data_IF_256668657499
#
_entry.id   IF_256668657499
#
_cell.length_a   1.000
_cell.length_b   1.000
_cell.length_c   1.000
_cell.angle_alpha   90.00
_cell.angle_beta   90.00
_cell.angle_gamma   90.00
#
_symmetry.space_group_name_H-M   'P 1'
#
loop_
_entity.id
_entity.type
_entity.pdbx_description
1 polymer ?
#
# COMPACT_ATOMS: atom_id res chain seq x y z
N UNK A 1 -17.66 10.79 14.44
CA UNK A 1 -16.39 10.06 14.09
C UNK A 1 -15.40 11.08 14.34
N UNK A 2 -13.97 10.77 15.27
CA UNK A 2 -13.68 12.32 15.83
C UNK A 2 -12.23 11.71 14.07
N UNK A 3 -12.70 12.62 13.38
CA UNK A 3 -12.00 12.81 12.21
C UNK A 3 -10.74 13.39 12.76
N UNK A 4 -9.81 13.30 12.72
CA UNK A 4 -8.13 14.11 13.16
C UNK A 4 -7.98 14.62 11.73
N UNK A 5 -8.47 16.32 12.00
CA UNK A 5 -8.35 16.99 11.22
C UNK A 5 -6.66 17.65 11.06
N UNK A 6 -5.77 16.76 10.61
CA UNK A 6 -4.30 17.30 10.22
C UNK A 6 -4.09 18.04 9.55
N UNK A 7 -3.43 19.61 9.85
CA UNK A 7 -3.45 20.48 8.47
C UNK A 7 -2.32 20.01 7.83
N UNK A 8 -1.25 19.38 8.41
CA UNK A 8 -0.18 19.02 7.75
C UNK A 8 -0.48 18.32 6.74
N UNK A 9 -1.41 17.29 6.47
CA UNK A 9 -1.52 16.11 5.12
C UNK A 9 -1.12 17.06 3.79
N UNK A 10 -1.53 18.29 3.69
CA UNK A 10 -0.93 19.61 2.47
C UNK A 10 0.33 19.17 2.22
N UNK A 11 1.13 19.18 3.97
CA UNK A 11 2.50 19.63 3.84
C UNK A 11 3.53 18.83 4.21
N UNK A 12 3.45 17.80 3.73
CA UNK A 12 4.52 16.57 4.14
C UNK A 12 4.85 16.18 2.97
N UNK A 13 6.20 15.79 2.79
CA UNK A 13 6.83 15.24 1.58
C UNK A 13 6.43 13.95 1.48
N UNK A 14 6.98 13.51 0.43
CA UNK A 14 7.53 12.05 0.14
C UNK A 14 8.78 11.91 0.11
N UNK A 15 9.16 10.22 -0.20
CA UNK A 15 10.98 10.34 -0.03
C UNK A 15 11.23 10.59 -1.10
N UNK A 16 10.66 10.91 -2.38
CA UNK A 16 11.23 11.76 -3.66
C UNK A 16 10.48 12.72 -4.36
N UNK A 17 9.67 13.12 -3.53
CA UNK A 17 8.79 14.72 -4.07
C UNK A 17 8.77 15.10 -2.62
N UNK A 18 9.87 16.45 -2.77
CA UNK A 18 9.28 17.37 -2.08
C UNK A 18 8.35 18.11 -1.71
N UNK A 19 8.28 18.96 -0.84
CA UNK A 19 7.09 19.33 -0.49
C UNK A 19 6.66 20.61 -1.78
N UNK A 20 7.43 21.68 -2.02
CA UNK A 20 7.80 22.49 -2.61
C UNK A 20 7.87 22.46 -4.18
N UNK A 21 8.04 20.68 -4.56
CA UNK A 21 7.85 20.42 -5.81
C UNK A 21 6.43 19.52 -6.41
N UNK A 22 5.91 19.35 -5.20
CA UNK A 22 4.46 18.88 -6.02
C UNK A 22 3.42 19.87 -6.41
N UNK A 23 2.84 19.27 -7.07
CA UNK A 23 2.03 20.37 -7.66
C UNK A 23 0.23 19.89 -7.04
N UNK A 24 -0.03 18.34 -7.07
CA UNK A 24 -1.07 18.28 -6.46
C UNK A 24 -0.50 17.31 -4.90
N UNK A 25 -1.29 18.40 -3.73
CA UNK A 25 -0.81 17.51 -2.37
C UNK A 25 -2.31 16.95 -2.28
N UNK A 26 -2.57 15.63 -1.58
CA UNK A 26 -3.91 14.96 -1.07
C UNK A 26 -3.56 14.41 0.67
N UNK A 27 -4.08 14.37 1.70
CA UNK A 27 -3.90 13.60 2.49
C UNK A 27 -5.27 13.63 3.24
N UNK A 28 -5.23 12.29 4.12
CA UNK A 28 -6.53 12.17 4.92
C UNK A 28 -5.89 11.64 6.58
N UNK A 29 -6.12 11.42 7.17
CA UNK A 29 -6.35 10.92 9.24
C UNK A 29 -7.04 10.74 9.53
N UNK A 30 -7.21 9.40 10.64
CA UNK A 30 -8.04 9.25 11.22
C UNK A 30 -7.27 8.29 12.73
N UNK A 31 -7.99 8.42 13.78
CA UNK A 31 -7.29 7.73 15.00
C UNK A 31 -8.10 6.16 14.68
N UNK A 32 -7.93 5.43 15.38
CA UNK A 32 -8.35 3.74 15.31
C UNK A 32 -8.49 2.91 16.29
N UNK A 33 -9.13 3.19 17.39
CA UNK A 33 -9.14 2.18 18.79
C UNK A 33 -9.09 0.88 18.79
N UNK A 34 -7.89 0.74 18.34
CA UNK A 34 -6.99 -1.00 17.45
C UNK A 34 -5.89 -0.77 18.08
N UNK A 35 -4.80 -1.34 18.32
CA UNK A 35 -3.13 -1.66 18.25
C UNK A 35 -2.90 -1.20 16.77
N UNK A 36 -1.48 -0.91 17.29
CA UNK A 36 -0.83 -0.59 15.46
C UNK A 36 -0.46 -1.87 14.56
N UNK A 37 -0.59 -3.13 15.47
CA UNK A 37 0.21 -4.22 14.77
C UNK A 37 -1.43 -4.67 13.74
N UNK A 38 -2.78 -4.81 14.60
CA UNK A 38 -3.77 -4.70 13.84
C UNK A 38 -4.45 -4.29 12.63
N UNK A 39 -4.15 -2.53 12.67
CA UNK A 39 -4.13 -1.90 11.69
C UNK A 39 -2.89 -2.11 10.54
N UNK A 40 -2.00 -2.06 10.48
CA UNK A 40 -1.31 -2.78 10.15
C UNK A 40 -1.00 -3.86 9.24
N UNK A 41 -1.85 -4.59 9.95
CA UNK A 41 -2.19 -6.25 9.15
C UNK A 41 -3.11 -6.05 8.46
N UNK A 42 -4.56 -5.35 8.49
CA UNK A 42 -5.20 -5.32 7.95
C UNK A 42 -4.87 -4.13 6.50
N UNK A 43 -4.33 -3.01 6.96
CA UNK A 43 -3.61 -2.53 5.55
C UNK A 43 -2.68 -3.13 4.58
N UNK A 44 -1.75 -3.98 5.25
CA UNK A 44 -0.96 -4.99 4.12
C UNK A 44 -1.50 -6.33 3.37
N UNK A 45 -2.43 -6.61 3.84
CA UNK A 45 -3.27 -7.76 3.65
C UNK A 45 -4.45 -7.79 2.53
N UNK A 46 -3.93 -7.57 1.10
CA UNK A 46 -4.85 -6.97 0.13
C UNK A 46 -6.57 -7.83 -0.30
N UNK A 47 -6.07 -9.33 0.44
CA UNK A 47 -6.92 -10.26 0.38
C UNK A 47 -8.84 -9.51 1.29
N UNK A 48 -8.10 -8.92 2.69
CA UNK A 48 -9.71 -8.17 3.17
C UNK A 48 -10.12 -6.62 2.20
N UNK A 49 -9.33 -6.62 1.60
CA UNK A 49 -9.81 -4.91 0.82
C UNK A 49 -10.88 -5.15 0.13
N UNK A 50 -11.33 -6.15 -0.90
CA UNK A 50 -13.28 -6.01 -1.16
C UNK A 50 -14.03 -5.79 -0.37
N UNK A 51 -13.96 -6.16 0.72
CA UNK A 51 -15.12 -6.47 1.89
C UNK A 51 -14.82 -4.84 2.95
N UNK A 52 -14.11 -3.93 2.73
CA UNK A 52 -13.86 -2.85 3.54
C UNK A 52 -13.58 -1.55 2.65
N UNK A 53 -12.42 -1.57 1.66
CA UNK A 53 -12.12 -0.54 1.33
C UNK A 53 -13.02 -0.21 -0.26
N UNK A 54 -13.62 0.53 -0.12
CA UNK A 54 -14.54 0.93 -1.50
C UNK A 54 -14.12 1.30 -2.43
N UNK A 55 -12.54 2.30 -2.33
CA UNK A 55 -12.20 3.16 -3.45
C UNK A 55 -11.49 2.09 -3.94
N UNK A 56 -10.78 1.35 -3.64
CA UNK A 56 -9.46 0.31 -3.52
C UNK A 56 -10.29 -1.15 -4.14
N UNK A 57 -11.26 -1.62 -3.88
CA UNK A 57 -11.95 -2.86 -3.24
C UNK A 57 -11.13 -4.21 -4.00
N UNK A 58 -10.09 -4.45 -5.05
CA UNK A 58 -9.29 -5.08 -5.48
C UNK A 58 -8.01 -4.81 -6.12
N UNK A 59 -7.06 -5.81 -5.88
CA UNK A 59 -5.71 -5.47 -5.89
C UNK A 59 -4.98 -6.54 -6.72
N UNK A 60 -4.32 -6.72 -7.37
CA UNK A 60 -3.65 -8.17 -8.77
C UNK A 60 -2.38 -7.99 -7.79
N UNK A 61 -1.48 -8.61 -7.43
CA UNK A 61 -0.21 -8.76 -7.66
C UNK A 61 0.42 -9.54 -8.58
N UNK A 62 1.58 -8.69 -9.26
CA UNK A 62 1.91 -8.86 -10.37
C UNK A 62 3.22 -9.93 -10.29
N UNK A 63 4.18 -9.47 -8.80
CA UNK A 63 4.92 -9.99 -8.34
C UNK A 63 5.78 -9.37 -7.06
N UNK A 64 6.40 -10.52 -6.35
CA UNK A 64 6.70 -10.14 -5.14
C UNK A 64 8.20 -10.66 -5.05
N UNK A 65 9.02 -10.23 -4.48
CA UNK A 65 10.53 -10.68 -3.60
C UNK A 65 10.03 -12.18 -3.51
N UNK A 66 11.13 -13.04 -3.54
CA UNK A 66 11.13 -14.09 -3.38
C UNK A 66 11.43 -13.95 -1.53
N UNK A 67 10.86 -14.70 -0.79
CA UNK A 67 11.38 -14.79 0.62
C UNK A 67 13.24 -15.59 0.73
N UNK A 68 13.90 -14.91 1.43
CA UNK A 68 15.10 -15.32 1.18
C UNK A 68 15.14 -16.69 2.17
N UNK A 69 15.68 -17.46 1.33
CA UNK A 69 16.17 -18.56 1.64
C UNK A 69 17.05 -18.68 2.91
N UNK A 70 16.63 -18.60 4.28
CA UNK A 70 17.09 -18.81 5.43
C UNK A 70 18.30 -19.85 5.26
N UNK A 71 19.59 -19.56 5.26
CA UNK A 71 20.67 -20.31 5.60
C UNK A 71 20.03 -21.98 6.33
N UNK A 72 19.86 -22.91 5.68
CA UNK A 72 19.63 -23.95 6.37
C UNK A 72 21.54 -24.76 7.20
N UNK A 73 21.75 -24.16 7.87
CA UNK A 73 23.04 -24.58 8.31
C UNK A 73 22.63 -26.40 8.65
N UNK A 74 23.65 -26.53 7.40
CA UNK A 74 24.00 -28.01 7.61
C UNK A 74 24.76 -28.53 6.60
N UNK A 75 26.59 -28.59 6.96
CA UNK A 75 27.57 -29.15 6.36
C UNK A 75 28.00 -29.97 7.69
N UNK A 76 28.39 -31.36 7.86
CA UNK A 76 29.30 -31.96 7.14
C UNK A 76 29.21 -33.16 6.16
N UNK A 77 29.50 -33.38 5.15
CA UNK A 77 30.85 -33.93 4.94
C UNK A 77 31.25 -34.59 3.51
N UNK A 78 32.40 -34.47 2.86
CA UNK A 78 32.45 -34.40 1.37
C UNK A 78 32.76 -36.25 1.01
N UNK A 79 33.05 -36.41 -0.53
CA UNK A 79 33.65 -36.86 -1.72
C UNK A 79 32.96 -37.80 -1.89
N UNK A 80 32.62 -38.73 -3.18
CA UNK A 80 32.62 -38.23 -4.99
C UNK A 80 32.29 -38.86 -5.78
N UNK A 81 31.81 -37.75 -6.81
CA UNK A 81 32.05 -37.96 -8.41
C UNK A 81 30.88 -38.49 -8.86
N UNK A 82 30.50 -38.10 -10.20
CA UNK A 82 29.01 -37.39 -11.09
C UNK A 82 28.34 -38.38 -11.73
N UNK A 83 27.20 -37.98 -11.67
CA UNK A 83 26.23 -38.54 -12.72
C UNK A 83 25.61 -36.85 -13.82
N UNK A 84 25.50 -36.73 -14.81
CA UNK A 84 24.93 -35.62 -15.64
C UNK A 84 23.37 -35.60 -15.37
N UNK A 85 23.05 -35.32 -14.87
CA UNK A 85 21.35 -35.45 -14.80
C UNK A 85 21.08 -33.70 -15.43
N UNK A 86 19.90 -33.69 -16.11
CA UNK A 86 19.90 -32.56 -17.03
C UNK A 86 19.12 -31.33 -16.14
N UNK A 87 19.49 -30.48 -16.72
CA UNK A 87 18.71 -29.36 -16.30
C UNK A 87 17.66 -28.86 -16.53
N UNK A 88 17.21 -29.44 -14.70
CA UNK A 88 15.43 -28.48 -15.16
C UNK A 88 15.16 -27.40 -15.15
N UNK A 89 14.60 -27.35 -16.28
CA UNK A 89 14.21 -25.98 -17.33
C UNK A 89 12.81 -26.03 -15.96
N UNK A 90 13.04 -24.46 -15.22
CA UNK A 90 12.22 -24.07 -14.32
C UNK A 90 11.01 -23.60 -15.51
N UNK A 91 10.06 -24.78 -15.44
CA UNK A 91 8.67 -24.76 -15.91
C UNK A 91 8.14 -23.58 -15.00
N UNK A 92 7.38 -22.10 -15.63
CA UNK A 92 7.01 -21.91 -14.51
C UNK A 92 5.71 -21.96 -13.89
N UNK A 93 5.52 -22.66 -12.70
CA UNK A 93 3.97 -22.77 -12.20
C UNK A 93 3.71 -21.18 -11.81
N UNK A 94 2.73 -21.49 -12.19
CA UNK A 94 1.23 -20.45 -11.85
C UNK A 94 1.49 -20.22 -10.44
N UNK A 95 2.17 -19.77 -9.86
CA UNK A 95 2.62 -19.52 -8.34
C UNK A 95 1.84 -18.67 -7.93
N UNK A 96 0.83 -19.19 -7.22
CA UNK A 96 -0.10 -17.99 -6.48
C UNK A 96 0.40 -17.53 -5.33
N UNK A 97 0.56 -15.65 -6.11
CA UNK A 97 1.03 -14.68 -5.36
C UNK A 97 0.62 -14.43 -3.63
N UNK A 98 1.61 -14.20 -2.62
CA UNK A 98 0.81 -14.15 -1.53
C UNK A 98 0.10 -12.79 -1.78
N UNK A 99 -1.23 -12.19 -0.98
CA UNK A 99 -1.92 -10.66 -0.82
C UNK A 99 -1.22 -10.15 0.07
N UNK A 100 -0.45 -10.54 0.66
CA UNK A 100 0.72 -9.86 2.07
C UNK A 100 1.57 -9.12 1.70
N UNK A 101 1.70 -7.41 1.00
CA UNK A 101 2.76 -6.73 0.92
C UNK A 101 3.74 -6.86 1.18
N UNK A 102 4.88 -6.54 0.75
CA UNK A 102 6.26 -6.38 1.59
C UNK A 102 7.17 -5.70 0.43
N UNK A 103 8.35 -5.12 1.06
CA UNK A 103 9.22 -4.22 0.39
C UNK A 103 9.28 -4.76 -1.41
N UNK A 104 9.16 -4.00 -2.15
CA UNK A 104 9.62 -4.81 -3.63
C UNK A 104 8.45 -5.27 -4.32
N UNK A 105 7.32 -5.61 -3.30
CA UNK A 105 6.21 -5.85 -4.36
C UNK A 105 5.22 -5.31 -5.60
N UNK A 106 5.20 -5.60 -6.68
CA UNK A 106 4.80 -5.07 -7.68
C UNK A 106 3.11 -5.47 -7.70
N UNK A 107 2.46 -4.60 -7.76
CA UNK A 107 0.62 -4.90 -7.99
C UNK A 107 -0.33 -3.69 -8.49
N UNK A 108 -1.37 -3.99 -8.87
CA UNK A 108 -2.30 -3.17 -9.73
C UNK A 108 -3.48 -2.74 -8.78
N UNK A 109 -3.74 -1.76 -8.43
CA UNK A 109 -5.11 -1.27 -7.84
C UNK A 109 -6.01 -1.22 -9.08
N UNK A 110 -7.00 -2.00 -8.31
CA UNK A 110 -8.12 -1.22 -9.62
C UNK A 110 -9.32 -0.51 -8.41
N UNK A 111 -9.03 0.64 -8.97
CA UNK A 111 -9.66 1.92 -8.37
C UNK A 111 -10.56 1.93 -9.01
N UNK A 112 -11.94 2.21 -7.57
CA UNK A 112 -12.87 2.82 -8.39
C UNK A 112 -13.20 4.38 -8.02
N UNK A 113 -13.03 5.47 -9.20
CA UNK A 113 -13.18 6.66 -9.00
C UNK A 113 -14.45 7.40 -8.20
N UNK A 114 -15.34 6.52 -8.31
CA UNK A 114 -16.82 6.80 -7.99
C UNK A 114 -17.24 5.62 -6.92
N UNK A 115 -16.57 5.31 -5.77
CA UNK A 115 -17.15 4.26 -4.74
C UNK A 115 -18.51 4.15 -4.59
N UNK A 116 -19.13 5.30 -4.10
CA UNK A 116 -20.65 5.42 -3.81
C UNK A 116 -21.77 5.42 -5.09
N UNK A 117 -21.33 5.38 -6.33
CA UNK A 117 -22.46 4.58 -6.97
C UNK A 117 -22.72 3.24 -6.99
N UNK A 118 -24.02 3.68 -7.06
CA UNK A 118 -24.61 1.97 -7.45
C UNK A 118 -24.34 1.44 -8.94
N UNK A 119 -23.77 2.31 -10.37
CA UNK A 119 -23.93 2.04 -11.25
C UNK A 119 -22.39 1.00 -11.48
N UNK A 120 -23.01 0.06 -12.71
CA UNK A 120 -21.69 -0.40 -13.25
C UNK A 120 -20.12 0.81 -13.68
N UNK A 121 -19.03 0.12 -13.58
CA UNK A 121 -18.05 1.71 -13.89
C UNK A 121 -16.76 0.61 -13.72
N UNK A 122 -16.32 0.78 -15.49
CA UNK A 122 -14.76 0.35 -15.19
C UNK A 122 -13.76 0.44 -14.03
N UNK A 123 -12.77 -0.19 -13.42
CA UNK A 123 -11.74 0.06 -12.72
C UNK A 123 -10.75 0.60 -13.05
N UNK A 124 -10.49 1.94 -12.68
CA UNK A 124 -9.15 2.43 -13.36
C UNK A 124 -7.66 1.76 -12.28
N UNK A 125 -6.79 1.32 -13.49
CA UNK A 125 -5.73 0.45 -13.43
C UNK A 125 -4.91 1.00 -13.09
N UNK A 126 -3.74 1.33 -11.69
CA UNK A 126 -2.84 1.83 -11.08
C UNK A 126 -1.94 0.83 -10.53
N UNK A 127 -0.92 0.77 -11.64
CA UNK A 127 0.46 0.16 -11.62
C UNK A 127 1.24 0.50 -10.32
N UNK A 128 1.72 -0.09 -9.57
CA UNK A 128 2.24 0.63 -7.90
C UNK A 128 3.42 -0.51 -7.91
N UNK A 129 4.29 -0.38 -7.07
CA UNK A 129 5.72 -1.26 -6.61
C UNK A 129 5.91 -0.37 -4.72
N UNK A 130 6.06 -0.95 -4.02
CA UNK A 130 6.04 -1.11 -2.51
C UNK A 130 7.64 -0.18 -2.53
N UNK A 131 7.58 0.56 -2.52
CA UNK A 131 9.49 1.46 -2.30
C UNK A 131 9.97 1.28 -0.89
N UNK A 132 9.14 1.40 0.00
CA UNK A 132 9.52 1.45 1.51
C UNK A 132 8.58 0.33 2.07
N UNK A 133 8.90 -0.34 3.53
CA UNK A 133 7.74 -1.10 4.16
C UNK A 133 8.64 -1.46 5.54
N UNK A 134 8.38 -0.89 6.72
CA UNK A 134 8.49 -0.73 8.07
C UNK A 134 6.96 -0.77 8.74
N UNK A 135 6.83 -2.17 9.31
CA UNK A 135 5.82 -2.75 10.51
C UNK A 135 5.80 -1.55 11.90
N UNK A 136 4.97 -1.46 12.22
CA UNK A 136 5.43 -0.73 13.81
C UNK A 136 5.65 -1.24 14.67
N UNK A 137 6.46 -1.07 15.88
CA UNK A 137 6.45 -1.32 17.27
C UNK A 137 6.29 -1.02 17.83
N UNK A 138 5.13 -1.05 18.91
CA UNK A 138 4.69 -0.52 19.85
C UNK A 138 5.21 -0.08 20.97
N UNK A 139 6.37 -1.22 21.46
CA UNK A 139 7.28 -1.25 22.25
C UNK A 139 8.45 -0.45 22.30
N UNK A 140 8.95 -0.18 21.05
CA UNK A 140 9.66 0.53 20.43
C UNK A 140 9.62 1.94 20.08
N UNK A 141 8.48 2.26 19.94
CA UNK A 141 7.67 3.27 19.88
C UNK A 141 8.01 3.46 17.78
N UNK A 142 8.45 2.61 17.22
CA UNK A 142 8.32 2.66 15.99
C UNK A 142 7.84 2.55 14.85
N UNK A 143 7.52 3.77 14.06
CA UNK A 143 6.37 4.44 13.53
C UNK A 143 6.46 3.20 12.02
N UNK A 144 5.41 2.82 11.67
CA UNK A 144 5.10 1.88 10.85
C UNK A 144 4.58 2.71 9.55
N UNK A 145 5.39 2.19 8.52
CA UNK A 145 5.49 2.73 7.15
C UNK A 145 5.83 2.32 5.85
N UNK A 146 4.48 2.27 5.05
CA UNK A 146 4.47 2.12 3.64
C UNK A 146 4.79 2.98 2.75
N UNK A 147 5.25 2.96 1.76
CA UNK A 147 5.61 3.89 1.00
C UNK A 147 5.05 2.92 -0.68
N UNK A 148 4.19 3.83 -1.87
CA UNK A 148 3.44 3.22 -2.94
C UNK A 148 3.63 4.00 -4.16
N UNK A 149 4.64 3.85 -4.94
CA UNK A 149 5.18 4.94 -5.80
C UNK A 149 4.62 4.09 -7.44
N UNK A 150 4.37 4.81 -8.39
CA UNK A 150 4.19 4.58 -9.48
C UNK A 150 5.36 3.10 -10.13
N UNK A 151 4.95 1.95 -10.67
CA UNK A 151 6.01 1.35 -10.87
C UNK A 151 6.49 1.63 -12.38
N UNK A 152 7.81 1.87 -12.64
CA UNK A 152 8.37 2.70 -14.08
C UNK A 152 8.54 1.23 -14.51
N UNK A 153 8.68 -0.14 -14.35
CA UNK A 153 8.46 -1.29 -15.46
C UNK A 153 7.34 -1.44 -15.88
N UNK A 154 5.84 -1.01 -15.55
CA UNK A 154 4.73 -1.51 -16.18
C UNK A 154 4.14 -1.21 -17.53
N UNK A 155 3.81 -1.81 -18.37
CA UNK A 155 3.48 -1.57 -19.66
C UNK A 155 2.73 0.09 -19.41
N UNK A 156 2.62 1.02 -20.23
CA UNK A 156 1.99 2.38 -20.11
C UNK A 156 2.31 3.12 -18.72
N UNK A 157 3.56 2.75 -17.91
CA UNK A 157 3.84 3.44 -17.24
C UNK A 157 4.31 5.16 -17.78
N UNK A 158 4.35 5.75 -17.20
CA UNK A 158 4.20 7.53 -17.71
C UNK A 158 5.60 7.39 -17.07
N UNK A 159 6.33 8.48 -18.11
CA UNK A 159 7.87 8.78 -17.52
C UNK A 159 7.55 9.70 -16.10
N UNK A 160 8.48 9.72 -15.31
CA UNK A 160 8.51 10.78 -14.23
C UNK A 160 7.91 11.76 -14.57
N UNK A 161 8.94 12.63 -15.54
CA UNK A 161 8.86 14.18 -16.07
C UNK A 161 6.99 14.04 -16.43
N UNK A 162 6.57 13.43 -16.75
CA UNK A 162 4.96 13.61 -17.31
C UNK A 162 4.10 13.33 -16.23
N UNK A 163 4.34 12.37 -15.22
CA UNK A 163 3.59 11.99 -14.46
C UNK A 163 4.00 10.93 -13.27
N UNK A 164 4.54 11.71 -11.94
CA UNK A 164 5.14 11.09 -10.72
C UNK A 164 4.36 11.19 -9.33
N UNK A 165 3.50 10.14 -8.80
CA UNK A 165 3.33 10.12 -7.77
C UNK A 165 3.35 9.04 -6.87
N UNK A 166 3.60 9.73 -5.39
CA UNK A 166 3.91 8.67 -4.41
C UNK A 166 3.03 9.33 -3.10
N UNK A 167 2.89 8.05 -2.67
CA UNK A 167 2.17 8.09 -1.33
C UNK A 167 2.40 7.37 -0.40
N UNK A 168 2.17 7.99 0.67
CA UNK A 168 2.65 7.31 1.95
C UNK A 168 1.56 7.12 3.06
N UNK A 169 1.66 5.85 3.91
CA UNK A 169 0.93 5.82 4.82
C UNK A 169 1.73 5.75 6.01
N UNK A 170 1.53 6.46 7.31
CA UNK A 170 2.29 6.06 8.32
C UNK A 170 1.18 5.48 9.54
N UNK A 171 1.57 4.55 10.04
CA UNK A 171 0.68 4.25 11.73
C UNK A 171 1.36 4.78 13.01
N UNK A 172 0.98 5.17 13.67
CA UNK A 172 1.92 5.48 15.21
C UNK A 172 0.67 4.60 16.04
N UNK A 173 1.50 4.35 17.32
CA UNK A 173 1.07 4.08 18.41
C UNK A 173 0.88 5.49 18.81
N UNK A 174 -0.19 5.61 19.70
CA UNK A 174 -0.52 6.97 20.38
C UNK A 174 -1.67 6.01 21.77
N UNK A 175 -2.08 7.01 22.70
CA UNK A 175 -2.37 6.75 23.81
C UNK A 175 -3.92 6.15 23.14
N UNK A 176 -4.38 5.34 23.91
CA UNK A 176 -5.72 5.02 23.16
C UNK A 176 -5.90 4.47 22.36
N UNK A 177 -4.58 4.25 21.27
CA UNK A 177 -5.14 3.64 19.82
C UNK A 177 -4.13 3.54 18.80
N UNK A 178 -4.62 4.19 17.50
CA UNK A 178 -3.43 4.09 16.62
C UNK A 178 -4.22 5.28 15.74
N UNK A 179 -2.89 5.89 15.40
CA UNK A 179 -3.20 6.97 14.45
C UNK A 179 -2.85 6.57 13.44
N UNK A 180 -3.71 6.75 12.11
CA UNK A 180 -3.25 6.36 10.74
C UNK A 180 -3.02 7.77 9.68
N UNK A 181 -2.05 8.04 8.92
CA UNK A 181 -1.81 9.01 8.39
C UNK A 181 -1.67 8.45 6.91
N UNK A 182 -2.27 9.25 5.86
CA UNK A 182 -2.30 8.78 4.44
C UNK A 182 -1.82 9.94 3.60
N UNK A 183 -1.35 10.02 2.60
CA UNK A 183 -0.84 11.17 1.82
C UNK A 183 -0.27 11.07 0.69
N UNK A 184 -0.75 11.64 -0.17
CA UNK A 184 0.42 11.89 -1.57
C UNK A 184 0.73 13.13 -2.34
N UNK A 185 1.62 12.63 -2.35
CA UNK A 185 2.25 13.84 -3.64
C UNK A 185 2.39 13.61 -5.01
N UNK A 186 1.96 14.64 -6.00
CA UNK A 186 2.13 14.15 -7.27
C UNK A 186 3.16 15.16 -7.91
N UNK A 187 3.99 15.34 -9.09
CA UNK A 187 4.24 16.49 -9.86
C UNK A 187 4.72 15.61 -11.29
N UNK A 188 4.82 16.81 -12.34
CA UNK A 188 4.42 16.47 -13.07
C UNK A 188 3.61 17.31 -14.05
N UNK A 189 3.60 17.20 -15.47
CA UNK A 189 3.17 18.13 -16.48
C UNK A 189 1.44 17.74 -16.54
N UNK A 190 1.08 16.24 -16.33
CA UNK A 190 -0.66 15.98 -16.04
C UNK A 190 -1.36 15.68 -14.68
N UNK A 191 -0.04 16.26 -13.82
CA UNK A 191 -0.75 16.90 -12.48
C UNK A 191 -1.59 17.80 -12.63
N UNK A 192 -1.58 19.25 -13.54
CA UNK A 192 -2.29 20.39 -13.38
C UNK A 192 -3.62 19.17 -13.87
N UNK A 193 -4.23 18.51 -14.71
CA UNK A 193 -5.12 18.36 -15.37
C UNK A 193 -5.82 17.66 -14.21
N UNK A 194 -4.99 16.53 -13.86
CA UNK A 194 -5.36 15.49 -12.60
C UNK A 194 -6.35 16.29 -11.25
N UNK A 195 -5.68 17.56 -11.27
CA UNK A 195 -5.76 18.40 -9.67
C UNK A 195 -6.94 19.26 -10.54
N UNK A 196 -7.17 19.96 -11.64
CA UNK A 196 -8.35 20.60 -12.07
C UNK A 196 -9.50 19.32 -12.24
N UNK A 197 -9.75 18.42 -12.90
CA UNK A 197 -10.88 17.52 -13.05
C UNK A 197 -10.76 17.01 -12.04
N UNK A 198 -9.82 15.98 -10.54
CA UNK A 198 -10.12 14.93 -9.80
C UNK A 198 -9.48 15.13 -8.39
N UNK A 199 -9.39 16.77 -8.24
CA UNK A 199 -8.40 16.76 -6.68
C UNK A 199 -9.64 16.58 -5.69
N UNK A 200 -10.65 17.27 -6.13
CA UNK A 200 -11.81 17.12 -5.17
C UNK A 200 -12.43 15.46 -4.67
N UNK A 201 -12.44 14.90 -5.53
CA UNK A 201 -12.85 13.64 -5.79
C UNK A 201 -11.86 12.32 -5.10
N UNK A 202 -10.59 13.40 -5.38
CA UNK A 202 -9.26 11.96 -5.26
C UNK A 202 -9.09 12.44 -3.50
N UNK A 203 -9.28 13.54 -3.45
CA UNK A 203 -9.65 13.76 -1.77
C UNK A 203 -10.48 13.36 -0.92
N UNK A 204 -11.97 13.16 -1.28
CA UNK A 204 -12.87 11.99 -0.84
C UNK A 204 -12.70 10.80 -0.87
N UNK A 205 -12.05 10.23 -1.77
CA UNK A 205 -11.26 9.30 -1.87
C UNK A 205 -10.68 8.37 -0.82
N UNK A 206 -9.65 9.71 -0.42
CA UNK A 206 -8.80 9.42 0.86
C UNK A 206 -9.26 9.49 1.91
N UNK A 207 -10.15 10.03 1.80
CA UNK A 207 -11.07 10.06 3.44
C UNK A 207 -11.83 9.24 3.84
N UNK A 208 -12.37 8.42 2.92
CA UNK A 208 -13.02 7.17 3.07
C UNK A 208 -12.13 5.83 2.83
N UNK A 209 -11.38 5.94 2.31
CA UNK A 209 -10.33 5.09 2.85
C UNK A 209 -9.74 4.54 4.10
N UNK A 210 -9.16 5.80 4.98
CA UNK A 210 -9.01 5.70 6.40
C UNK A 210 -10.45 5.70 6.72
N UNK A 211 -11.52 5.77 6.91
CA UNK A 211 -12.34 6.02 7.45
C UNK A 211 -13.19 4.29 7.58
N UNK A 212 -13.31 3.32 5.93
CA UNK A 212 -13.18 2.51 6.00
C UNK A 212 -12.51 1.57 6.40
N UNK A 213 -11.19 1.81 6.32
CA UNK A 213 -9.83 1.01 7.34
C UNK A 213 -10.73 1.11 8.95
N UNK A 214 -11.15 2.08 9.31
CA UNK A 214 -11.07 2.20 10.41
C UNK A 214 -12.45 1.20 11.17
N UNK A 215 -13.73 1.15 10.00
CA UNK A 215 -14.70 0.80 9.87
C UNK A 215 -14.66 -0.91 10.23
N UNK A 216 -13.55 -1.19 9.43
CA UNK A 216 -13.04 -2.28 9.54
C UNK A 216 -12.45 -3.51 10.49
N UNK A 217 -11.24 -2.36 11.11
CA UNK A 217 -10.56 -3.16 11.67
C UNK A 217 -11.43 -2.72 13.88
N UNK A 218 -12.23 -2.06 13.69
CA UNK A 218 -12.83 -1.52 15.14
C UNK A 218 -14.46 -2.38 15.24
N UNK A 219 -15.05 -3.09 13.62
CA UNK A 219 -15.85 -3.30 13.33
C UNK A 219 -15.57 -5.32 13.83
N UNK A 220 -14.16 -5.97 13.71
CA UNK A 220 -13.68 -6.66 13.73
C UNK A 220 -13.08 -7.31 15.37
N UNK A 221 -12.63 -5.74 16.49
CA UNK A 221 -12.13 -6.11 17.85
C UNK A 221 -13.72 -6.29 18.38
N UNK A 222 -15.10 -5.81 17.88
CA UNK A 222 -16.65 -6.43 18.75
C UNK A 222 -17.23 -7.91 18.75
N UNK A 223 -16.26 -8.56 17.80
CA UNK A 223 -16.63 -10.16 18.07
C UNK A 223 -15.84 -11.04 18.55
N UNK A 224 -14.37 -10.80 18.81
CA UNK A 224 -13.55 -11.21 20.24
C UNK A 224 -13.60 -11.12 21.38
N UNK A 225 -15.07 -10.49 22.08
CA UNK A 225 -14.88 -9.85 23.77
C UNK A 225 -16.35 -10.37 23.91
N UNK A 226 -16.68 -12.20 24.37
CA UNK A 226 -18.17 -12.66 24.47
C UNK A 226 -17.47 -13.81 25.41
#
# INVERSE_FOLDING_TARGET
>A
MTTLTDPTNATRATPNIPIEKATLHIGSSTFISAPSQEVWAALINTSTWPSWNAFVPRVTVRSQPTPDPSPSTSAPDPTPTPTPAPTSTTQPSSTNLSPILQKGTKFTFHVRMDPTSTKPQPSTDVHLLISEFRAPNADTGEVGRIVWCADPDAPGAFSPSLLMAERVHEITTVEGGTEVRNWEAQVGWLVYVVRWMYKAKLQANFDMWVADLKGFVEGGSKSGST
#
